data_IF_103488490102
#
_entry.id   IF_103488490102
#
_cell.length_a   1.000
_cell.length_b   1.000
_cell.length_c   1.000
_cell.angle_alpha   90.00
_cell.angle_beta   90.00
_cell.angle_gamma   90.00
#
_symmetry.space_group_name_H-M   'P 1'
#
loop_
_entity.id
_entity.type
_entity.pdbx_description
1 polymer ?
#
# COMPACT_ATOMS: atom_id res chain seq x y z
N UNK A 1 16.39 -6.55 -10.22
CA UNK A 1 14.74 -6.19 -9.87
C UNK A 1 14.51 -4.41 -10.06
N UNK A 2 13.65 -4.23 -10.82
CA UNK A 2 13.33 -2.78 -10.75
C UNK A 2 12.63 -2.53 -9.29
N UNK A 3 12.50 -0.56 -9.06
CA UNK A 3 11.99 -0.43 -7.74
C UNK A 3 11.62 0.75 -8.33
N UNK A 4 10.33 1.40 -8.16
CA UNK A 4 9.91 2.79 -8.53
C UNK A 4 10.62 3.87 -7.62
N UNK A 5 11.17 5.31 -8.32
CA UNK A 5 11.62 5.82 -7.23
C UNK A 5 11.07 6.47 -6.04
N UNK A 6 9.71 6.27 -5.72
CA UNK A 6 9.21 6.84 -4.37
C UNK A 6 8.87 5.75 -3.70
N UNK A 7 9.40 4.52 -3.81
CA UNK A 7 9.17 3.27 -2.86
C UNK A 7 10.63 2.76 -2.25
N UNK A 8 10.31 3.47 -0.50
CA UNK A 8 11.36 3.34 0.33
C UNK A 8 11.51 2.06 0.83
N UNK A 9 12.53 1.22 0.77
CA UNK A 9 13.24 0.04 0.69
C UNK A 9 14.66 -0.05 1.42
N UNK A 10 14.94 -0.81 2.13
CA UNK A 10 16.06 -1.90 3.24
C UNK A 10 15.95 -2.69 2.60
N UNK A 11 17.69 -3.75 1.89
CA UNK A 11 17.49 -5.17 1.45
C UNK A 11 17.65 -5.10 2.98
N UNK A 12 17.30 -6.69 3.84
CA UNK A 12 17.54 -7.32 4.54
C UNK A 12 18.58 -8.37 4.29
N UNK A 13 19.29 -8.29 4.62
CA UNK A 13 20.69 -9.26 4.28
C UNK A 13 20.80 -10.48 5.55
N UNK A 14 20.63 -9.99 6.60
CA UNK A 14 20.26 -10.40 7.80
C UNK A 14 19.18 -11.31 8.02
N UNK A 15 18.22 -11.62 6.71
CA UNK A 15 17.50 -12.69 6.83
C UNK A 15 17.63 -13.64 5.41
N UNK A 16 18.95 -13.13 5.12
CA UNK A 16 19.15 -13.98 3.74
C UNK A 16 20.35 -15.33 4.31
N UNK A 17 20.26 -15.95 3.36
CA UNK A 17 20.83 -17.46 3.41
C UNK A 17 21.80 -17.68 2.61
N UNK A 18 23.28 -18.01 2.81
CA UNK A 18 24.42 -17.98 2.02
C UNK A 18 24.27 -19.02 0.37
N UNK A 19 23.12 -20.33 1.21
CA UNK A 19 23.06 -20.96 0.31
C UNK A 19 22.20 -21.55 -0.53
N UNK A 20 21.12 -20.17 -0.33
CA UNK A 20 20.00 -19.63 -0.83
C UNK A 20 20.06 -18.55 -2.12
N UNK A 21 20.00 -18.96 -3.24
CA UNK A 21 19.34 -17.73 -4.10
C UNK A 21 18.02 -17.16 -3.52
N UNK A 22 18.47 -15.89 -2.83
CA UNK A 22 17.25 -15.58 -2.19
C UNK A 22 17.47 -13.86 -1.97
N UNK A 23 16.64 -12.85 -1.65
CA UNK A 23 16.79 -11.96 -1.67
C UNK A 23 15.89 -11.44 -0.56
N UNK A 24 15.85 -10.50 0.34
CA UNK A 24 15.00 -10.07 1.09
C UNK A 24 14.94 -8.50 1.30
N UNK A 25 13.74 -7.59 1.45
CA UNK A 25 13.81 -6.14 1.54
C UNK A 25 12.72 -6.07 2.34
N UNK A 26 12.54 -4.94 3.18
CA UNK A 26 11.88 -4.07 3.57
C UNK A 26 10.74 -2.86 3.21
N UNK A 27 9.58 -3.06 2.93
CA UNK A 27 9.06 -2.25 1.91
C UNK A 27 8.91 -1.35 3.14
N UNK A 28 9.33 -0.05 3.46
CA UNK A 28 8.33 0.76 4.06
C UNK A 28 7.05 1.70 3.41
N UNK A 29 5.70 1.00 4.55
CA UNK A 29 4.43 2.04 4.07
C UNK A 29 4.31 2.70 5.26
N UNK A 30 3.27 3.86 5.18
CA UNK A 30 2.81 4.19 5.96
C UNK A 30 2.15 3.69 7.46
N UNK A 31 1.42 2.67 7.09
CA UNK A 31 1.03 1.64 7.92
C UNK A 31 1.85 1.29 8.62
N UNK A 32 2.57 -0.09 8.45
CA UNK A 32 3.49 -1.11 8.66
C UNK A 32 4.59 -1.39 7.75
N UNK A 33 5.98 -1.77 8.10
CA UNK A 33 6.48 -2.36 6.77
C UNK A 33 5.96 -3.64 6.14
N UNK A 34 6.57 -4.40 5.36
CA UNK A 34 6.21 -5.17 4.74
C UNK A 34 7.84 -6.14 4.40
N UNK A 35 7.84 -7.14 4.59
CA UNK A 35 8.49 -8.08 4.57
C UNK A 35 8.87 -8.94 2.69
N UNK A 36 9.73 -8.24 1.93
CA UNK A 36 9.22 -9.36 0.96
C UNK A 36 10.56 -9.95 0.40
N UNK A 37 10.59 -11.08 0.20
CA UNK A 37 11.36 -12.28 0.07
C UNK A 37 11.67 -12.56 -1.75
N UNK A 38 12.26 -12.66 -2.07
CA UNK A 38 12.43 -12.80 -3.45
C UNK A 38 13.31 -14.89 -4.10
N UNK A 39 12.69 -15.57 -4.05
CA UNK A 39 13.38 -16.45 -4.10
C UNK A 39 13.41 -17.19 -5.55
N UNK A 40 14.68 -17.83 -6.02
CA UNK A 40 15.05 -18.50 -7.32
C UNK A 40 15.32 -20.25 -6.12
N UNK A 41 14.46 -21.11 -6.41
CA UNK A 41 15.25 -22.51 -6.30
C UNK A 41 15.77 -23.30 -8.08
N UNK A 42 16.65 -23.85 -7.91
CA UNK A 42 17.05 -24.29 -9.42
C UNK A 42 16.74 -25.84 -9.04
N UNK A 43 15.90 -26.18 -9.86
CA UNK A 43 16.07 -27.61 -10.61
C UNK A 43 16.87 -28.78 -9.87
N UNK A 44 18.15 -28.16 -9.58
CA UNK A 44 19.72 -28.89 -9.52
C UNK A 44 19.43 -29.06 -7.94
N UNK A 45 18.95 -27.64 -7.25
CA UNK A 45 18.87 -27.66 -5.89
C UNK A 45 18.14 -28.94 -5.02
N UNK A 46 18.79 -29.50 -4.00
CA UNK A 46 18.18 -30.26 -2.71
C UNK A 46 16.78 -29.81 -2.52
N UNK A 47 16.19 -30.54 -2.65
CA UNK A 47 14.37 -30.36 -2.31
C UNK A 47 13.98 -29.76 -1.14
N UNK A 48 14.66 -31.16 -0.40
CA UNK A 48 15.18 -31.01 1.35
C UNK A 48 15.88 -29.85 1.88
N UNK A 49 17.11 -29.52 1.42
CA UNK A 49 18.17 -28.59 1.77
C UNK A 49 17.65 -26.98 1.55
N UNK A 50 16.57 -26.53 0.39
CA UNK A 50 15.80 -25.25 -0.03
C UNK A 50 14.95 -25.10 0.89
N UNK A 51 14.01 -26.07 1.51
CA UNK A 51 12.87 -26.01 2.11
C UNK A 51 13.46 -25.68 3.76
N UNK A 52 14.39 -26.37 4.25
CA UNK A 52 15.03 -26.27 5.42
C UNK A 52 15.72 -25.12 6.08
N UNK A 53 16.40 -24.35 4.45
CA UNK A 53 16.51 -23.27 4.99
C UNK A 53 15.57 -22.00 4.45
N UNK A 54 14.89 -22.24 3.85
CA UNK A 54 13.55 -21.21 3.27
C UNK A 54 12.51 -21.62 4.78
N UNK A 55 12.46 -22.34 5.49
CA UNK A 55 11.94 -22.31 6.99
C UNK A 55 12.58 -21.63 7.88
N UNK A 56 13.92 -21.55 7.64
CA UNK A 56 15.16 -20.90 8.85
C UNK A 56 14.77 -19.56 8.78
N UNK A 57 14.95 -18.97 7.05
CA UNK A 57 14.90 -17.86 6.87
C UNK A 57 13.34 -16.93 7.22
N UNK A 58 12.06 -17.66 6.64
CA UNK A 58 10.59 -17.14 7.26
C UNK A 58 10.48 -17.34 9.16
N UNK A 59 11.16 -18.17 9.40
CA UNK A 59 11.02 -17.92 10.97
C UNK A 59 11.95 -16.64 11.37
N UNK A 60 12.86 -16.28 11.32
CA UNK A 60 13.98 -15.41 11.31
C UNK A 60 12.92 -14.13 10.90
N UNK A 61 12.26 -14.17 9.47
CA UNK A 61 11.62 -13.13 9.83
C UNK A 61 10.10 -12.32 10.58
N UNK A 62 9.40 -13.78 10.87
CA UNK A 62 8.17 -13.84 11.48
C UNK A 62 8.72 -13.77 12.48
N UNK A 63 9.74 -13.84 13.55
CA UNK A 63 10.05 -12.81 14.45
C UNK A 63 10.01 -11.64 14.85
N UNK A 64 10.15 -11.00 13.78
CA UNK A 64 10.36 -9.49 13.45
C UNK A 64 9.01 -9.14 13.12
N UNK A 65 8.34 -9.54 11.76
CA UNK A 65 7.05 -9.03 11.13
C UNK A 65 6.33 -10.25 10.32
N UNK A 66 5.05 -10.37 11.07
CA UNK A 66 4.02 -10.91 10.23
C UNK A 66 3.69 -10.78 9.22
N UNK A 67 4.10 -10.02 8.56
CA UNK A 67 3.78 -8.80 7.24
C UNK A 67 4.40 -9.54 6.09
N UNK A 68 4.52 -10.87 5.44
CA UNK A 68 5.84 -11.23 4.63
C UNK A 68 4.90 -11.77 3.13
N UNK A 69 5.85 -11.37 2.27
CA UNK A 69 5.31 -11.62 1.02
C UNK A 69 6.60 -12.77 0.34
N UNK A 70 6.55 -13.71 0.02
CA UNK A 70 7.74 -14.70 -0.74
C UNK A 70 7.10 -14.61 -1.87
N UNK A 71 8.44 -14.71 -2.39
CA UNK A 71 8.14 -14.95 -3.91
C UNK A 71 8.62 -15.51 -5.31
N UNK A 72 8.64 -15.97 -6.10
CA UNK A 72 9.36 -16.16 -7.50
C UNK A 72 9.27 -17.85 -7.72
N UNK A 73 10.40 -18.30 -8.28
CA UNK A 73 10.35 -19.49 -9.33
C UNK A 73 11.66 -20.50 -8.68
N UNK A 74 10.20 -21.48 -7.66
CA UNK A 74 10.85 -22.22 -6.95
C UNK A 74 10.89 -23.72 -7.51
N UNK A 75 10.58 -23.74 -8.48
CA UNK A 75 11.04 -24.84 -9.74
C UNK A 75 9.97 -26.38 -8.80
N UNK A 76 9.27 -26.04 -8.55
CA UNK A 76 7.80 -27.53 -8.06
C UNK A 76 5.98 -26.41 -8.82
N UNK A 77 5.77 -27.78 -8.68
CA UNK A 77 4.78 -27.66 -9.83
C UNK A 77 3.61 -27.43 -8.13
N UNK A 78 2.96 -26.54 -8.04
CA UNK A 78 1.80 -26.46 -7.13
C UNK A 78 0.07 -26.59 -7.75
N UNK A 79 0.10 -27.27 -8.93
CA UNK A 79 -0.66 -26.98 -9.30
C UNK A 79 -1.08 -28.96 -8.94
N UNK A 80 -0.22 -29.79 -8.60
CA UNK A 80 -0.49 -31.20 -7.90
C UNK A 80 -0.38 -31.05 -6.86
N UNK A 81 -1.03 -32.13 -5.55
CA UNK A 81 -0.63 -32.22 -4.14
C UNK A 81 0.58 -31.67 -3.89
N UNK A 82 1.01 -31.22 -2.61
CA UNK A 82 2.32 -30.47 -2.64
C UNK A 82 2.76 -32.32 -1.04
N UNK A 83 3.68 -32.29 -1.72
CA UNK A 83 4.56 -32.82 -0.51
C UNK A 83 4.71 -32.68 1.03
N UNK A 84 4.35 -33.80 1.60
CA UNK A 84 3.83 -33.24 3.08
C UNK A 84 4.81 -32.36 3.84
N UNK A 85 5.88 -32.55 3.51
CA UNK A 85 6.95 -31.63 4.17
C UNK A 85 7.04 -30.20 3.75
N UNK A 86 6.83 -29.79 2.28
CA UNK A 86 6.63 -28.29 2.18
C UNK A 86 5.45 -28.10 2.09
N UNK A 87 4.59 -28.92 2.32
CA UNK A 87 2.77 -28.36 3.01
C UNK A 87 2.94 -28.07 4.23
N UNK A 88 3.70 -28.68 5.28
CA UNK A 88 3.77 -28.09 6.56
C UNK A 88 4.86 -27.38 6.65
N UNK A 89 5.70 -26.49 5.97
CA UNK A 89 6.78 -25.43 5.97
C UNK A 89 5.62 -24.49 5.85
N UNK A 90 4.77 -24.47 4.64
CA UNK A 90 4.28 -23.35 4.25
C UNK A 90 3.04 -23.33 5.56
N UNK A 91 2.41 -24.49 6.02
CA UNK A 91 1.30 -24.15 6.86
C UNK A 91 1.18 -23.75 8.17
N UNK A 92 2.66 -24.57 8.71
CA UNK A 92 3.62 -24.04 10.13
C UNK A 92 3.43 -22.36 10.15
N UNK A 93 3.74 -21.80 8.99
CA UNK A 93 4.54 -20.43 8.91
C UNK A 93 2.93 -19.77 8.45
N UNK A 94 2.42 -20.23 8.45
CA UNK A 94 0.92 -19.16 8.23
C UNK A 94 0.78 -18.94 6.73
N UNK A 95 1.64 -19.42 5.58
CA UNK A 95 1.93 -19.03 4.71
C UNK A 95 0.64 -19.47 3.70
N UNK A 96 0.13 -18.28 2.86
CA UNK A 96 -1.33 -19.11 1.95
C UNK A 96 -0.79 -18.84 0.45
N UNK A 97 -0.70 -19.65 -0.13
CA UNK A 97 -0.54 -19.87 -1.60
C UNK A 97 -1.58 -19.03 -2.59
N UNK A 98 -1.53 -17.35 -3.11
CA UNK A 98 -2.26 -17.08 -3.54
C UNK A 98 -2.37 -16.85 -5.31
N UNK A 99 -1.31 -17.60 -6.12
CA UNK A 99 -1.28 -18.06 -7.69
C UNK A 99 -2.01 -19.08 -7.18
N UNK A 100 -2.86 -19.90 -8.51
CA UNK A 100 -3.45 -21.09 -8.81
C UNK A 100 -3.57 -21.11 -10.43
N UNK A 101 -3.52 -20.02 -11.45
CA UNK A 101 -3.01 -21.29 -13.00
C UNK A 101 -1.33 -20.68 -12.95
N UNK A 102 -1.21 -22.27 -14.06
CA UNK A 102 0.07 -22.50 -14.64
C UNK A 102 0.83 -21.38 -14.52
N UNK A 103 2.28 -21.56 -14.77
CA UNK A 103 3.41 -20.09 -14.87
C UNK A 103 3.95 -20.44 -15.57
N UNK A 104 4.12 -21.53 -16.01
CA UNK A 104 4.91 -22.37 -17.05
C UNK A 104 4.67 -23.00 -18.06
N UNK A 105 5.13 -23.01 -19.22
CA UNK A 105 4.13 -24.11 -20.53
C UNK A 105 5.79 -24.32 -21.39
N UNK A 106 5.55 -25.87 -21.64
CA UNK A 106 6.73 -26.59 -22.47
C UNK A 106 5.90 -26.63 -23.84
N UNK A 107 6.89 -26.54 -24.68
CA UNK A 107 5.90 -26.31 -25.92
C UNK A 107 6.46 -27.70 -26.34
N UNK A 108 7.29 -28.33 -26.20
CA UNK A 108 7.85 -29.47 -26.19
C UNK A 108 7.03 -30.47 -26.01
N UNK A 109 6.49 -30.56 -25.10
CA UNK A 109 5.52 -31.43 -24.35
C UNK A 109 3.58 -31.08 -24.20
N UNK A 110 3.60 -30.14 -24.73
CA UNK A 110 1.97 -29.46 -24.18
C UNK A 110 2.05 -29.45 -22.94
N UNK A 111 2.91 -29.08 -22.03
CA UNK A 111 2.90 -29.23 -20.67
C UNK A 111 2.52 -27.68 -19.72
N UNK A 112 2.02 -27.84 -18.92
CA UNK A 112 1.84 -26.31 -17.85
C UNK A 112 2.03 -26.84 -16.65
N UNK A 113 2.68 -26.16 -16.01
CA UNK A 113 2.47 -26.24 -14.35
C UNK A 113 2.67 -24.71 -13.81
N UNK A 114 2.31 -24.91 -12.58
CA UNK A 114 2.70 -23.63 -11.51
C UNK A 114 3.92 -23.57 -10.59
N UNK A 115 4.51 -23.23 -11.40
CA UNK A 115 6.19 -23.07 -10.59
C UNK A 115 6.52 -21.74 -9.91
N UNK A 116 6.43 -20.35 -10.59
CA UNK A 116 6.03 -19.07 -10.05
C UNK A 116 5.44 -19.11 -8.94
N UNK A 117 5.62 -18.60 -8.15
CA UNK A 117 4.68 -18.67 -6.76
C UNK A 117 4.70 -17.36 -6.19
N UNK A 118 3.24 -17.01 -5.14
CA UNK A 118 3.19 -15.79 -4.51
C UNK A 118 2.56 -16.65 -3.53
N UNK A 119 3.47 -16.23 -1.97
CA UNK A 119 3.03 -16.49 -0.71
C UNK A 119 3.20 -15.62 0.17
N UNK A 120 2.45 -15.56 0.59
CA UNK A 120 1.59 -14.24 1.93
C UNK A 120 0.85 -15.18 2.89
N UNK A 121 1.54 -13.87 4.13
CA UNK A 121 1.31 -14.38 5.61
C UNK A 121 -0.35 -13.71 5.70
N UNK A 122 -0.89 -14.20 6.30
CA UNK A 122 -2.84 -14.38 6.63
C UNK A 122 -2.99 -11.90 6.88
N UNK A 123 -1.80 -11.62 7.03
CA UNK A 123 -2.00 -10.03 7.61
C UNK A 123 -1.65 -9.57 6.53
N UNK A 124 -1.49 -9.79 4.93
CA UNK A 124 -1.62 -9.10 3.78
C UNK A 124 -2.33 -8.85 3.21
N UNK A 125 -3.07 -7.66 3.00
CA UNK A 125 -4.06 -7.33 2.27
C UNK A 125 -4.01 -7.36 0.67
N UNK A 126 -4.58 -8.67 0.40
CA UNK A 126 -4.35 -8.60 -1.35
C UNK A 126 -5.85 -8.27 -1.90
N UNK A 127 -5.41 -7.16 -2.48
CA UNK A 127 -6.45 -6.45 -3.29
C UNK A 127 -6.94 -7.04 -4.74
N UNK A 128 -6.01 -7.69 -5.49
CA UNK A 128 -6.02 -8.29 -6.96
C UNK A 128 -4.57 -9.45 -6.93
N UNK A 129 -4.16 -10.41 -8.08
CA UNK A 129 -3.51 -10.96 -8.49
C UNK A 129 -3.83 -11.90 -9.47
N UNK A 130 -2.91 -12.39 -10.29
CA UNK A 130 -3.22 -12.65 -11.51
C UNK A 130 -1.67 -13.37 -12.16
N UNK A 131 -2.10 -13.96 -12.88
CA UNK A 131 -1.02 -13.98 -14.44
C UNK A 131 -1.13 -13.53 -15.15
N UNK A 132 0.20 -13.21 -15.57
CA UNK A 132 0.40 -12.36 -17.09
C UNK A 132 0.79 -13.06 -18.06
N UNK A 133 0.33 -13.12 -19.04
CA UNK A 133 0.37 -13.82 -20.40
C UNK A 133 1.98 -12.90 -20.96
N UNK A 134 2.83 -14.30 -21.38
CA UNK A 134 4.12 -13.39 -22.20
C UNK A 134 4.17 -14.36 -23.28
N UNK A 135 4.57 -13.72 -24.22
CA UNK A 135 4.80 -13.69 -25.35
C UNK A 135 5.88 -15.32 -25.28
N UNK A 136 5.38 -16.51 -26.19
CA UNK A 136 6.28 -17.37 -26.21
C UNK A 136 7.79 -17.24 -27.15
N UNK A 137 7.89 -16.55 -27.74
CA UNK A 137 8.95 -15.95 -28.77
C UNK A 137 9.79 -15.18 -27.47
N UNK A 138 9.58 -15.09 -26.23
CA UNK A 138 10.49 -14.03 -25.34
C UNK A 138 10.50 -15.40 -23.85
N UNK A 139 10.05 -15.73 -23.67
CA UNK A 139 9.80 -16.17 -22.42
C UNK A 139 8.18 -17.62 -22.35
N UNK A 140 8.97 -19.14 -21.82
CA UNK A 140 8.17 -20.26 -21.38
C UNK A 140 7.62 -19.85 -20.25
N UNK A 141 7.69 -18.85 -19.23
CA UNK A 141 6.85 -18.24 -18.03
C UNK A 141 5.97 -17.55 -18.42
N UNK A 142 4.98 -17.57 -18.02
CA UNK A 142 4.73 -15.99 -17.41
C UNK A 142 4.52 -15.55 -16.07
N UNK A 143 4.29 -14.13 -16.17
CA UNK A 143 4.69 -13.30 -14.88
C UNK A 143 3.77 -13.75 -14.15
N UNK A 144 3.81 -13.67 -12.30
CA UNK A 144 2.75 -12.88 -11.63
C UNK A 144 3.02 -11.53 -11.02
N UNK A 145 1.31 -11.22 -10.60
CA UNK A 145 1.17 -10.04 -10.11
C UNK A 145 0.52 -10.51 -8.56
N UNK A 146 0.66 -9.53 -7.52
CA UNK A 146 -0.25 -9.45 -6.55
C UNK A 146 -0.13 -7.70 -6.10
N UNK A 147 -1.75 -7.20 -6.03
CA UNK A 147 -1.76 -5.77 -5.74
C UNK A 147 -2.41 -5.55 -4.25
N UNK A 148 -1.55 -5.04 -3.52
CA UNK A 148 -1.63 -4.97 -1.75
C UNK A 148 -2.01 -3.64 -1.45
N UNK A 149 -3.06 -3.83 -0.34
CA UNK A 149 -3.27 -2.55 -0.04
C UNK A 149 -2.26 -2.18 1.40
N UNK A 150 -1.43 -0.65 1.00
CA UNK A 150 -0.57 -0.56 1.52
C UNK A 150 -1.21 0.69 2.74
N UNK A 151 -2.17 0.92 2.56
CA UNK A 151 -2.59 2.28 3.33
C UNK A 151 -2.98 3.67 2.83
N UNK A 152 -2.20 3.40 1.54
CA UNK A 152 -1.91 4.91 1.30
C UNK A 152 -3.26 5.81 1.13
N UNK A 153 -3.63 6.91 2.17
CA UNK A 153 -4.16 8.20 2.09
C UNK A 153 -3.36 9.11 1.01
N UNK A 154 -3.75 9.49 -0.09
CA UNK A 154 -3.43 10.41 -0.39
C UNK A 154 -3.96 12.06 0.19
N UNK A 155 -4.79 11.74 1.10
CA UNK A 155 -5.64 13.07 1.57
C UNK A 155 -3.88 13.61 2.35
N UNK A 156 -3.58 14.92 1.57
CA UNK A 156 -2.89 15.74 2.26
C UNK A 156 -3.12 16.32 3.92
N UNK A 157 -2.73 15.82 4.59
CA UNK A 157 -2.98 16.50 6.44
C UNK A 157 -2.34 18.17 5.79
N UNK A 158 -3.89 18.65 5.99
CA UNK A 158 -3.76 20.12 5.73
C UNK A 158 -4.18 21.07 7.39
N UNK A 159 -3.17 21.88 7.58
CA UNK A 159 -3.99 23.09 8.38
C UNK A 159 -4.53 23.75 7.92
N UNK A 160 -6.20 23.82 8.67
CA UNK A 160 -7.28 24.82 8.15
C UNK A 160 -7.15 25.58 9.68
N UNK A 161 -7.29 26.74 9.02
CA UNK A 161 -7.73 27.91 10.34
C UNK A 161 -9.29 27.73 10.35
N UNK A 162 -9.70 27.82 11.63
CA UNK A 162 -11.21 27.15 11.78
C UNK A 162 -11.17 28.06 12.97
N UNK A 163 -12.51 28.68 12.82
CA UNK A 163 -13.16 29.97 13.90
C UNK A 163 -13.70 28.86 14.91
N UNK A 164 -13.22 29.71 15.83
CA UNK A 164 -13.30 29.17 17.51
C UNK A 164 -14.19 30.01 17.73
N UNK A 165 -15.65 29.75 17.49
CA UNK A 165 -17.01 30.27 18.30
C UNK A 165 -16.78 30.27 19.59
N UNK A 166 -16.64 29.20 20.26
CA UNK A 166 -16.34 29.76 21.75
C UNK A 166 -15.62 30.69 22.58
N UNK A 167 -14.84 31.28 21.46
CA UNK A 167 -14.08 32.50 22.32
C UNK A 167 -14.53 33.89 21.14
N UNK A 168 -15.47 33.51 20.62
CA UNK A 168 -16.24 34.42 19.66
C UNK A 168 -16.29 35.84 20.90
N UNK A 169 -16.13 37.17 20.38
CA UNK A 169 -16.69 38.75 20.74
C UNK A 169 -18.40 38.79 20.35
N UNK A 170 -19.02 38.06 20.27
CA UNK A 170 -20.55 38.33 19.54
C UNK A 170 -20.75 40.25 20.71
N UNK A 171 -20.63 40.37 21.26
CA UNK A 171 -21.33 41.85 21.99
C UNK A 171 -20.49 42.62 21.13
N UNK A 172 -19.19 42.27 20.68
CA UNK A 172 -18.82 43.36 19.13
C UNK A 172 -18.79 42.88 18.31
N UNK A 173 -19.41 41.75 17.84
CA UNK A 173 -19.53 41.22 16.63
C UNK A 173 -21.38 42.11 16.41
N UNK A 174 -21.86 42.11 17.33
CA UNK A 174 -23.61 42.37 17.45
C UNK A 174 -23.22 44.05 16.34
N UNK A 175 -22.17 44.87 17.86
CA UNK A 175 -22.40 46.11 17.36
C UNK A 175 -21.71 46.14 15.99
N UNK A 176 -20.39 45.66 15.72
CA UNK A 176 -19.90 45.59 14.20
C UNK A 176 -21.60 45.48 13.18
N UNK A 177 -22.18 44.95 13.28
CA UNK A 177 -23.36 44.32 12.37
C UNK A 177 -24.29 45.22 12.19
N UNK A 178 -24.85 46.32 13.54
CA UNK A 178 -25.95 46.95 13.53
C UNK A 178 -24.75 48.42 13.28
N UNK A 179 -23.34 48.84 13.20
CA UNK A 179 -22.99 49.79 12.73
C UNK A 179 -22.70 49.63 11.15
N UNK A 180 -22.61 48.68 10.81
CA UNK A 180 -22.39 48.81 9.44
C UNK A 180 -23.72 48.93 8.17
N UNK A 181 -23.58 49.94 7.47
CA UNK A 181 -24.20 50.51 6.34
C UNK A 181 -24.45 49.33 5.23
N UNK A 182 -25.40 48.43 5.47
CA UNK A 182 -25.84 47.61 4.69
C UNK A 182 -26.83 48.11 3.47
N UNK A 183 -27.72 49.18 3.40
CA UNK A 183 -28.25 49.67 2.50
C UNK A 183 -27.59 50.34 1.94
N UNK A 184 -26.41 50.77 1.89
CA UNK A 184 -25.48 51.59 0.71
C UNK A 184 -24.58 49.88 -0.03
N UNK A 185 -24.36 49.21 1.13
CA UNK A 185 -23.39 47.94 0.17
C UNK A 185 -24.22 47.30 -0.69
N UNK A 186 -25.84 47.42 -0.54
CA UNK A 186 -26.63 46.78 -1.48
C UNK A 186 -26.89 47.31 -2.34
N UNK A 187 -27.46 48.74 -2.55
CA UNK A 187 -27.99 49.83 -3.49
C UNK A 187 -27.05 50.23 -4.46
N UNK A 188 -26.04 50.44 -4.02
CA UNK A 188 -24.87 50.45 -5.23
C UNK A 188 -23.97 49.92 -5.47
N UNK A 189 -24.41 48.44 -5.70
CA UNK A 189 -23.95 48.11 -6.57
C UNK A 189 -24.33 47.85 -7.65
N UNK A 190 -23.92 47.23 -8.72
CA UNK A 190 -23.80 47.07 -10.20
C UNK A 190 -25.07 45.95 -10.37
N UNK A 191 -25.02 45.29 -9.52
CA UNK A 191 -26.02 44.18 -9.78
C UNK A 191 -26.06 42.84 -8.67
N UNK A 192 -27.25 42.15 -8.41
CA UNK A 192 -27.39 41.47 -7.91
C UNK A 192 -25.72 40.65 -6.84
N UNK A 193 -24.80 40.02 -8.14
CA UNK A 193 -23.98 39.25 -7.85
C UNK A 193 -23.09 40.05 -7.00
N UNK A 194 -22.75 41.69 -7.43
CA UNK A 194 -21.96 42.48 -6.77
C UNK A 194 -22.27 42.51 -5.54
N UNK A 195 -23.53 42.88 -5.34
CA UNK A 195 -24.23 42.76 -3.65
C UNK A 195 -24.09 41.94 -2.99
N UNK A 196 -24.34 40.58 -3.49
CA UNK A 196 -23.99 39.83 -2.96
C UNK A 196 -22.97 39.00 -2.28
N UNK A 197 -21.63 39.37 -3.15
CA UNK A 197 -20.35 39.70 -2.48
C UNK A 197 -19.87 40.81 -1.59
N UNK A 198 -20.25 41.93 -2.10
CA UNK A 198 -20.02 43.27 -1.10
C UNK A 198 -20.86 42.56 0.71
N UNK A 199 -21.94 42.32 0.70
CA UNK A 199 -22.41 41.49 1.65
C UNK A 199 -21.64 40.38 2.18
N UNK A 200 -21.32 39.55 1.79
CA UNK A 200 -20.82 38.30 2.02
C UNK A 200 -18.89 38.05 2.56
N UNK A 201 -18.50 39.47 1.95
CA UNK A 201 -16.70 40.20 2.32
C UNK A 201 -16.83 40.90 3.48
N UNK A 202 -17.97 41.63 3.75
CA UNK A 202 -18.46 42.52 4.85
C UNK A 202 -18.71 42.03 5.88
N UNK A 203 -19.85 40.80 5.94
CA UNK A 203 -19.92 39.82 7.23
C UNK A 203 -18.45 39.35 7.23
N UNK A 204 -17.77 38.67 6.53
CA UNK A 204 -16.78 37.34 6.65
C UNK A 204 -15.86 39.06 7.26
N UNK A 205 -15.47 39.75 7.15
CA UNK A 205 -14.65 40.86 7.54
C UNK A 205 -14.64 41.03 9.40
N UNK A 206 -16.25 41.72 9.22
CA UNK A 206 -16.96 41.59 10.27
C UNK A 206 -16.60 40.34 11.68
N UNK A 207 -16.80 38.85 10.90
CA UNK A 207 -16.76 37.86 11.72
C UNK A 207 -15.07 37.70 12.04
N UNK A 208 -14.51 37.72 10.93
CA UNK A 208 -12.96 37.30 11.45
C UNK A 208 -12.27 38.31 12.73
N UNK A 209 -12.52 39.54 12.27
CA UNK A 209 -12.05 40.60 13.56
C UNK A 209 -12.95 40.23 14.69
N UNK A 210 -14.12 39.34 14.70
CA UNK A 210 -14.54 39.11 16.36
C UNK A 210 -14.54 37.80 16.58
N UNK A 211 -14.25 36.80 15.85
CA UNK A 211 -13.72 35.46 15.94
C UNK A 211 -12.39 34.59 15.80
N UNK A 212 -11.57 34.54 17.10
CA UNK A 212 -10.50 34.22 16.51
C UNK A 212 -10.24 32.80 15.92
N UNK A 213 -9.45 32.42 15.19
CA UNK A 213 -9.09 31.30 14.47
C UNK A 213 -8.04 30.90 15.17
N UNK A 214 -8.35 28.97 15.35
CA UNK A 214 -7.42 28.14 15.55
C UNK A 214 -7.21 27.56 14.69
N UNK A 215 -5.79 26.67 14.80
CA UNK A 215 -5.36 25.32 13.88
C UNK A 215 -5.76 24.11 13.91
N UNK A 216 -6.52 23.44 12.86
CA UNK A 216 -6.81 22.54 13.21
C UNK A 216 -6.08 21.46 11.86
N UNK A 217 -5.51 20.25 12.61
CA UNK A 217 -5.31 19.07 11.53
C UNK A 217 -5.85 18.19 10.84
N UNK A 218 -6.71 18.46 9.91
CA UNK A 218 -7.46 17.41 9.02
C UNK A 218 -6.57 16.47 8.43
#
# INVERSE_FOLDING_TARGET
MYFKNYVHRIRRQDLEHDEMESMWFELKTKLRPILIDINYRSERQSTVYFWQYFDQMLKNALDENNRIICLGDLNKNFMSDLPSDIRDVIFINGLIKIIYKATYFDTRTSSSSLLNHILVTDSIPVLDKDTIPIDRGISDHDETYVTIDCGFSTSRTYIRSIWDYKLGDYGLMKQNVLNTNWENLISEASDVIVAATNFTNTFIYIASACIPTREGTI
#
